data_IF_992418499686
#
_entry.id   IF_992418499686
#
_cell.length_a   1.000
_cell.length_b   1.000
_cell.length_c   1.000
_cell.angle_alpha   90.00
_cell.angle_beta   90.00
_cell.angle_gamma   90.00
#
_symmetry.space_group_name_H-M   'P 1'
#
loop_
_entity.id
_entity.type
_entity.pdbx_description
1 polymer ?
#
# COMPACT_ATOMS: atom_id res chain seq x y z
N UNK A 1 -33.36 3.86 -11.40
CA UNK A 1 -32.39 3.89 -11.11
C UNK A 1 -31.72 3.91 -10.18
N UNK A 2 -30.52 3.67 -9.47
CA UNK A 2 -30.09 3.88 -8.68
C UNK A 2 -28.66 3.80 -8.87
N UNK A 3 -27.93 4.59 -7.65
CA UNK A 3 -26.80 5.37 -7.65
C UNK A 3 -25.84 4.79 -6.65
N UNK A 4 -25.20 3.84 -6.85
CA UNK A 4 -24.72 3.21 -5.70
C UNK A 4 -22.98 3.86 -5.48
N UNK A 5 -22.71 4.77 -4.23
CA UNK A 5 -21.33 5.36 -4.05
C UNK A 5 -20.72 4.51 -2.84
N UNK A 6 -19.47 4.44 -3.04
CA UNK A 6 -19.15 3.93 -1.80
C UNK A 6 -17.50 5.42 -1.39
N UNK A 7 -17.69 5.86 -0.18
CA UNK A 7 -16.30 7.00 0.13
C UNK A 7 -15.32 6.48 1.82
N UNK A 8 -14.31 6.67 1.41
CA UNK A 8 -14.12 7.05 3.11
C UNK A 8 -12.38 8.04 2.98
N UNK A 9 -11.95 7.74 3.92
CA UNK A 9 -10.72 8.49 4.39
C UNK A 9 -9.88 7.97 2.89
N UNK A 10 -9.03 7.07 2.92
CA UNK A 10 -8.30 6.66 1.35
C UNK A 10 -9.45 7.01 0.00
N UNK A 11 -10.30 7.22 0.23
CA UNK A 11 -10.98 7.61 -1.14
C UNK A 11 -10.95 9.27 -1.43
N UNK A 12 -10.78 10.29 -0.09
CA UNK A 12 -10.63 11.57 -0.19
C UNK A 12 -9.43 12.18 -0.26
N UNK A 13 -8.26 10.99 0.67
CA UNK A 13 -7.47 11.96 1.04
C UNK A 13 -6.33 11.06 -0.05
N UNK A 14 -6.31 9.96 -0.58
CA UNK A 14 -5.59 9.63 -0.92
C UNK A 14 -5.82 9.71 -2.67
N UNK A 15 -7.66 9.58 -2.70
CA UNK A 15 -7.57 9.71 -4.48
C UNK A 15 -8.43 11.00 -4.96
N UNK A 16 -9.03 11.94 -4.13
CA UNK A 16 -9.32 13.10 -4.51
C UNK A 16 -8.44 14.31 -4.02
N UNK A 17 -8.25 14.14 -3.14
CA UNK A 17 -7.17 15.26 -2.90
C UNK A 17 -5.46 15.62 -3.96
N UNK A 18 -4.87 14.25 -4.00
CA UNK A 18 -3.76 14.15 -4.34
C UNK A 18 -3.71 14.47 -6.09
N UNK A 19 -5.50 13.96 -6.62
CA UNK A 19 -5.94 14.25 -7.90
C UNK A 19 -5.82 15.81 -8.12
N UNK A 20 -6.93 16.80 -7.54
CA UNK A 20 -6.77 17.34 -7.57
C UNK A 20 -5.51 18.45 -7.48
N UNK A 21 -4.40 18.11 -6.13
CA UNK A 21 -2.66 18.63 -6.63
C UNK A 21 -2.52 18.63 -8.03
N UNK A 22 -2.45 16.89 -8.02
CA UNK A 22 -2.08 16.93 -9.53
C UNK A 22 -2.41 17.48 -10.72
N UNK A 23 -3.84 17.92 -10.49
CA UNK A 23 -4.39 18.57 -11.83
C UNK A 23 -3.79 20.28 -11.69
N UNK A 24 -3.53 20.72 -10.80
CA UNK A 24 -2.97 21.74 -10.03
C UNK A 24 -1.39 21.99 -10.83
N UNK A 25 -0.74 21.56 -11.38
CA UNK A 25 0.82 21.13 -11.68
C UNK A 25 0.77 20.88 -13.23
N UNK A 26 1.66 22.02 -13.69
CA UNK A 26 1.77 22.28 -15.10
C UNK A 26 2.39 20.58 -16.28
N UNK A 27 2.89 20.10 -15.53
CA UNK A 27 3.81 18.90 -15.89
C UNK A 27 3.76 17.74 -14.66
N UNK A 28 3.37 16.54 -15.22
CA UNK A 28 3.61 15.37 -14.07
C UNK A 28 4.70 14.59 -14.23
N UNK A 29 5.22 13.95 -14.14
CA UNK A 29 6.76 13.07 -13.95
C UNK A 29 6.24 11.40 -12.95
N UNK A 30 6.29 11.98 -11.79
CA UNK A 30 6.29 10.74 -11.03
C UNK A 30 5.26 11.57 -10.03
N UNK A 31 4.20 10.29 -9.11
CA UNK A 31 3.37 10.32 -7.94
C UNK A 31 3.96 9.33 -7.11
N UNK A 32 4.18 10.00 -5.81
CA UNK A 32 4.34 9.18 -5.00
C UNK A 32 3.76 8.96 -3.70
N UNK A 33 3.11 7.94 -3.32
CA UNK A 33 2.52 8.23 -1.94
C UNK A 33 3.12 7.40 -0.83
N UNK A 34 2.78 7.65 0.37
CA UNK A 34 3.39 6.38 1.27
C UNK A 34 2.25 6.64 2.52
N UNK A 35 1.36 5.81 3.26
CA UNK A 35 0.49 5.81 4.06
C UNK A 35 1.26 5.22 5.44
N UNK A 36 1.46 4.87 6.49
CA UNK A 36 1.66 4.34 7.39
C UNK A 36 0.53 4.46 8.60
N UNK A 37 0.46 2.86 9.57
CA UNK A 37 -0.61 2.56 10.48
C UNK A 37 -0.14 1.82 11.25
N UNK A 38 -0.26 1.93 12.75
CA UNK A 38 0.10 0.99 13.76
C UNK A 38 -0.67 -0.54 13.92
N UNK A 39 -0.80 -1.45 13.78
CA UNK A 39 -1.77 -2.66 13.18
C UNK A 39 -2.15 -2.88 15.08
N UNK A 40 -1.59 -2.45 15.58
CA UNK A 40 -1.90 -2.82 17.29
C UNK A 40 -3.13 -1.96 17.28
N UNK A 41 -3.50 -1.00 16.71
CA UNK A 41 -4.88 -0.26 16.95
C UNK A 41 -6.00 -0.46 16.56
N UNK A 42 -6.01 -1.61 15.51
CA UNK A 42 -6.65 -2.62 14.73
C UNK A 42 -6.91 -3.97 15.27
N UNK A 43 -6.24 -4.09 15.98
CA UNK A 43 -6.27 -4.95 17.40
C UNK A 43 -5.52 -6.79 16.32
N UNK A 44 -5.42 -7.68 17.11
CA UNK A 44 -5.22 -8.71 17.37
C UNK A 44 -4.99 -9.83 16.03
N UNK A 45 -5.82 -9.36 15.18
CA UNK A 45 -6.46 -10.28 14.27
C UNK A 45 -5.70 -9.46 12.97
N UNK A 46 -5.61 -8.02 12.88
CA UNK A 46 -5.04 -7.49 12.34
C UNK A 46 -3.32 -7.79 11.97
N UNK A 47 -3.00 -7.09 13.32
CA UNK A 47 -1.35 -7.29 13.50
C UNK A 47 -0.79 -9.11 13.17
N UNK A 48 -1.77 -10.10 13.50
CA UNK A 48 -1.12 -11.18 12.60
C UNK A 48 -1.42 -11.58 11.35
N UNK A 49 -2.93 -11.10 10.75
CA UNK A 49 -2.75 -11.35 8.98
C UNK A 49 -1.46 -10.41 8.53
N UNK A 50 -1.01 -9.21 9.17
CA UNK A 50 0.03 -8.40 8.57
C UNK A 50 1.99 -9.22 9.23
N UNK A 51 1.52 -10.17 9.60
CA UNK A 51 2.71 -10.92 9.50
C UNK A 51 3.21 -10.68 10.82
N UNK A 52 3.32 -9.79 11.91
CA UNK A 52 3.73 -9.12 13.39
C UNK A 52 4.42 -11.01 14.09
N UNK A 53 5.37 -10.79 14.30
CA UNK A 53 6.05 -12.00 15.18
C UNK A 53 6.45 -13.13 14.59
N UNK A 54 6.30 -13.18 13.25
CA UNK A 54 6.68 -14.08 12.11
C UNK A 54 7.85 -13.86 11.86
N UNK A 55 8.68 -15.01 11.72
CA UNK A 55 10.48 -15.16 11.05
C UNK A 55 9.84 -14.76 9.89
N UNK A 56 10.97 -14.66 8.86
CA UNK A 56 10.71 -13.76 7.80
C UNK A 56 10.71 -14.83 6.46
N UNK A 57 10.95 -16.21 7.16
CA UNK A 57 10.54 -17.43 5.84
C UNK A 57 9.19 -18.05 6.06
N UNK A 58 8.81 -17.59 7.93
CA UNK A 58 7.01 -17.66 7.94
C UNK A 58 6.43 -17.04 7.03
N UNK A 59 6.86 -15.18 7.09
CA UNK A 59 6.39 -14.22 6.41
C UNK A 59 6.13 -14.44 5.08
N UNK A 60 7.27 -14.79 4.32
CA UNK A 60 7.39 -15.46 2.92
C UNK A 60 6.28 -16.01 2.65
N UNK A 61 5.94 -17.33 3.25
CA UNK A 61 5.13 -18.29 2.88
C UNK A 61 3.50 -17.94 3.48
N UNK A 62 3.50 -17.12 4.74
CA UNK A 62 2.19 -17.30 5.14
C UNK A 62 1.49 -16.25 4.67
N UNK A 63 2.19 -14.70 4.62
CA UNK A 63 1.90 -13.65 4.01
C UNK A 63 2.11 -12.84 2.67
N UNK A 64 3.37 -13.29 2.12
CA UNK A 64 3.71 -12.69 1.04
C UNK A 64 3.65 -13.57 -0.42
N UNK A 65 3.70 -14.82 -0.12
CA UNK A 65 3.21 -15.79 -1.27
C UNK A 65 1.97 -15.19 -2.07
N UNK A 66 0.94 -14.63 -1.70
CA UNK A 66 -0.54 -14.65 -2.20
C UNK A 66 -0.04 -13.12 -2.83
N UNK A 67 0.59 -12.44 -2.58
CA UNK A 67 0.82 -10.92 -3.13
C UNK A 67 2.15 -11.21 -4.19
N UNK A 68 3.07 -11.89 -3.76
CA UNK A 68 4.24 -11.79 -4.70
C UNK A 68 4.57 -12.81 -5.65
N UNK A 69 3.11 -13.09 -6.49
CA UNK A 69 2.64 -13.73 -7.31
C UNK A 69 3.41 -13.03 -8.56
N UNK A 70 3.55 -13.97 -10.44
CA UNK A 70 3.58 -13.35 -11.35
C UNK A 70 2.46 -12.36 -11.50
N UNK A 71 3.01 -11.51 -12.75
CA UNK A 71 1.86 -10.59 -13.28
C UNK A 71 0.80 -11.23 -14.33
N UNK A 72 1.42 -12.51 -14.89
CA UNK A 72 0.49 -13.33 -15.52
C UNK A 72 -0.67 -13.86 -14.61
N UNK A 73 0.15 -14.70 -13.71
CA UNK A 73 -1.18 -15.46 -12.49
C UNK A 73 -2.31 -14.19 -12.01
N UNK A 74 -1.67 -13.03 -11.83
CA UNK A 74 -2.51 -11.68 -11.24
C UNK A 74 -3.35 -11.69 -12.11
N UNK A 75 -2.71 -11.67 -13.51
CA UNK A 75 -4.06 -10.99 -14.47
C UNK A 75 -5.10 -12.21 -14.50
N UNK A 76 -4.90 -13.35 -14.54
CA UNK A 76 -5.55 -14.76 -14.71
C UNK A 76 -6.44 -14.13 -13.02
N UNK A 77 -6.55 -14.43 -11.85
CA UNK A 77 -7.06 -13.86 -10.68
C UNK A 77 -8.03 -12.42 -11.05
N UNK A 78 -7.72 -11.91 -11.61
CA UNK A 78 -8.07 -10.42 -11.95
C UNK A 78 -9.54 -11.15 -12.88
N UNK A 79 -9.22 -11.98 -14.08
CA UNK A 79 -9.70 -12.26 -14.99
C UNK A 79 -11.37 -12.66 -14.95
N UNK A 80 -10.21 -13.92 -13.81
CA UNK A 80 -11.53 -14.73 -13.07
C UNK A 80 -12.41 -13.96 -11.96
N UNK A 81 -12.22 -12.58 -12.09
CA UNK A 81 -13.44 -11.70 -10.67
C UNK A 81 -12.69 -12.35 -9.26
N UNK A 82 -12.12 -12.73 -8.77
CA UNK A 82 -11.32 -13.40 -7.75
C UNK A 82 -10.51 -12.49 -7.08
N UNK A 83 -9.88 -11.56 -8.09
CA UNK A 83 -9.05 -10.70 -7.18
C UNK A 83 -9.30 -10.02 -6.18
N UNK A 84 -8.53 -9.77 -4.94
CA UNK A 84 -8.61 -9.07 -3.86
C UNK A 84 -7.93 -7.82 -4.16
N UNK A 85 -7.66 -6.90 -4.53
CA UNK A 85 -6.64 -6.04 -4.88
C UNK A 85 -6.68 -5.34 -3.16
N UNK A 86 -4.66 -4.87 -3.00
CA UNK A 86 -4.51 -3.95 -1.72
C UNK A 86 -5.58 -2.66 -1.84
N UNK A 87 -5.34 -1.69 -1.16
CA UNK A 87 -5.92 -0.65 -0.83
C UNK A 87 -4.81 0.50 -2.04
N UNK A 88 -4.19 0.01 -1.71
CA UNK A 88 -2.63 1.08 -2.55
C UNK A 88 -2.81 0.91 -4.38
N UNK A 89 -3.27 -0.58 -4.52
CA UNK A 89 -3.99 -0.88 -6.00
C UNK A 89 -4.99 -0.28 -6.56
N UNK A 90 -6.22 -0.03 -5.93
CA UNK A 90 -7.02 0.28 -6.24
C UNK A 90 -7.01 2.21 -5.82
N UNK A 91 -5.69 2.75 -4.92
CA UNK A 91 -5.82 4.39 -5.16
C UNK A 91 -5.44 4.81 -6.66
N UNK A 92 -4.08 3.53 -6.60
CA UNK A 92 -3.17 3.93 -8.42
C UNK A 92 -4.25 3.71 -9.42
N UNK A 93 -5.45 2.74 -9.19
CA UNK A 93 -6.29 2.51 -10.52
C UNK A 93 -7.50 3.77 -10.38
N UNK A 94 -7.53 4.78 -9.01
CA UNK A 94 -8.63 5.66 -9.05
C UNK A 94 -7.56 7.01 -9.79
N UNK A 95 -6.42 7.12 -9.18
CA UNK A 95 -5.76 8.35 -10.01
C UNK A 95 -4.89 8.14 -11.54
N UNK A 96 -5.21 7.13 -11.81
CA UNK A 96 -5.39 6.70 -13.67
C UNK A 96 -6.33 7.29 -14.02
N UNK A 97 -7.96 6.58 -13.04
CA UNK A 97 -8.90 7.21 -13.66
C UNK A 97 -9.14 8.69 -13.51
N UNK A 98 -8.69 9.24 -12.64
CA UNK A 98 -9.37 10.89 -12.58
C UNK A 98 -7.94 11.77 -13.23
N UNK A 99 -6.96 11.21 -13.50
CA UNK A 99 -6.12 11.85 -14.63
C UNK A 99 -6.22 11.43 -16.05
N UNK A 100 -7.06 10.64 -16.26
CA UNK A 100 -7.23 10.27 -17.67
C UNK A 100 -5.73 9.32 -18.23
N UNK A 101 -4.92 8.48 -17.38
CA UNK A 101 -3.74 8.63 -18.05
C UNK A 101 -4.04 6.62 -18.37
N UNK A 102 -3.65 6.17 -19.11
CA UNK A 102 -3.45 4.98 -19.47
C UNK A 102 -2.57 3.69 -19.49
N UNK A 103 -2.59 3.09 -18.12
CA UNK A 103 -2.02 2.00 -17.67
C UNK A 103 -1.06 1.03 -18.76
N UNK A 104 0.40 0.75 -18.93
CA UNK A 104 0.86 -0.45 -19.25
C UNK A 104 0.92 -1.63 -18.65
N UNK A 105 1.32 -0.78 -17.23
CA UNK A 105 1.40 -1.74 -15.98
C UNK A 105 1.38 -1.40 -14.59
N UNK A 106 0.71 -2.65 -13.84
CA UNK A 106 0.44 -2.20 -12.76
C UNK A 106 1.14 -3.54 -11.48
N UNK A 107 1.79 -3.53 -10.63
CA UNK A 107 2.08 -4.29 -10.17
C UNK A 107 1.88 -4.42 -8.85
N UNK A 108 2.52 -5.27 -7.82
CA UNK A 108 2.16 -4.82 -6.20
C UNK A 108 2.91 -6.18 -6.18
N UNK A 109 3.92 -5.58 -4.83
CA UNK A 109 4.80 -6.78 -3.94
C UNK A 109 4.42 -6.29 -2.49
N UNK A 110 4.31 -7.35 -1.93
CA UNK A 110 4.17 -7.47 -0.13
C UNK A 110 6.04 -7.84 0.36
N UNK A 111 6.19 -6.85 1.22
CA UNK A 111 7.57 -6.52 1.83
C UNK A 111 7.24 -6.56 3.43
N UNK A 112 8.06 -7.93 4.16
CA UNK A 112 8.35 -7.30 5.52
C UNK A 112 8.94 -6.27 6.18
N UNK A 113 8.11 -6.01 7.17
CA UNK A 113 8.83 -4.55 7.99
C UNK A 113 9.69 -5.34 8.97
N UNK A 114 11.04 -4.74 9.04
CA UNK A 114 11.75 -4.93 10.53
C UNK A 114 12.10 -4.37 11.08
N UNK A 115 12.96 -4.49 12.48
CA UNK A 115 13.84 -3.27 13.38
C UNK A 115 15.04 -4.22 13.52
N UNK A 116 15.79 -3.42 13.81
CA UNK A 116 17.24 -3.59 14.20
C UNK A 116 17.66 -4.13 15.76
N UNK A 117 16.48 -3.63 16.47
CA UNK A 117 16.26 -4.00 17.67
C UNK A 117 14.76 -4.93 18.46
N UNK A 118 15.06 -5.34 19.48
CA UNK A 118 13.90 -5.72 19.73
C UNK A 118 12.72 -4.89 20.46
N UNK A 119 11.28 -5.42 19.66
CA UNK A 119 10.16 -4.23 20.15
C UNK A 119 9.12 -5.32 20.92
N UNK A 120 8.74 -4.83 21.87
CA UNK A 120 7.39 -5.39 22.54
C UNK A 120 6.36 -5.09 21.98
N UNK A 121 5.40 -6.16 21.32
CA UNK A 121 4.08 -5.88 21.08
C UNK A 121 2.80 -5.72 22.39
N UNK A 122 2.29 -4.94 22.68
CA UNK A 122 1.01 -4.73 23.69
C UNK A 122 0.07 -6.22 23.20
N UNK A 123 0.04 -5.91 22.10
CA UNK A 123 -1.53 -7.10 21.26
C UNK A 123 -1.31 -8.02 21.10
N UNK A 124 -0.01 -8.50 20.99
CA UNK A 124 0.40 -9.31 20.72
C UNK A 124 0.68 -10.28 21.90
N UNK A 125 1.25 -9.58 22.93
CA UNK A 125 1.66 -9.65 24.43
C UNK A 125 3.12 -10.58 24.19
N UNK A 126 3.84 -10.12 23.44
CA UNK A 126 4.94 -10.98 22.62
C UNK A 126 6.51 -9.70 22.60
N UNK A 127 7.59 -9.96 22.66
CA UNK A 127 8.47 -9.24 21.94
C UNK A 127 8.55 -10.00 20.96
N UNK A 128 8.96 -8.84 19.74
CA UNK A 128 9.49 -9.56 18.49
C UNK A 128 10.85 -9.21 18.31
N UNK A 129 11.63 -10.17 18.04
CA UNK A 129 13.14 -10.33 17.88
C UNK A 129 13.05 -9.59 17.15
N UNK A 130 14.49 -8.93 16.70
CA UNK A 130 15.49 -8.29 15.95
C UNK A 130 15.18 -9.02 14.71
N UNK A 131 14.93 -8.55 13.84
CA UNK A 131 15.01 -8.92 12.40
C UNK A 131 13.60 -9.99 11.96
N UNK A 132 12.88 -10.07 12.87
CA UNK A 132 11.59 -11.25 12.51
C UNK A 132 10.83 -10.11 12.11
N UNK A 133 9.66 -10.18 11.46
CA UNK A 133 8.62 -9.32 11.13
C UNK A 133 7.76 -8.59 12.13
N UNK A 134 7.50 -7.38 11.57
CA UNK A 134 6.71 -6.49 12.62
C UNK A 134 5.28 -5.91 11.68
N UNK A 135 5.28 -6.34 10.63
CA UNK A 135 4.39 -6.01 10.11
C UNK A 135 4.61 -6.11 8.13
N UNK A 136 4.01 -5.38 7.30
CA UNK A 136 4.09 -5.48 6.25
C UNK A 136 3.74 -4.33 5.97
N UNK A 137 4.72 -4.37 4.42
CA UNK A 137 4.19 -3.27 3.24
C UNK A 137 3.53 -3.77 2.13
N UNK A 138 2.60 -3.12 1.82
CA UNK A 138 2.29 -3.43 0.35
C UNK A 138 2.73 -2.22 -0.67
N UNK A 139 3.50 -2.84 -2.09
CA UNK A 139 4.02 -1.45 -2.71
C UNK A 139 3.50 -1.45 -3.76
N UNK A 140 2.45 -0.68 -4.98
CA UNK A 140 2.19 -0.75 -5.82
C UNK A 140 3.07 0.10 -6.94
N UNK A 141 3.13 -0.05 -8.08
CA UNK A 141 3.95 0.70 -9.10
C UNK A 141 3.14 0.72 -10.36
N UNK A 142 2.61 1.58 -10.55
CA UNK A 142 1.73 1.69 -12.10
C UNK A 142 2.60 2.62 -13.13
N UNK A 143 2.81 2.16 -14.45
CA UNK A 143 3.67 3.30 -15.26
C UNK A 143 2.54 2.55 -16.42
N UNK A 144 2.47 4.06 -17.26
CA UNK A 144 1.43 4.66 -17.88
C UNK A 144 1.95 5.42 -19.40
N UNK A 145 1.13 5.27 -20.01
CA UNK A 145 1.64 5.63 -21.51
C UNK A 145 2.12 6.85 -22.11
N UNK A 146 1.44 7.56 -20.35
CA UNK A 146 2.07 9.36 -20.56
C UNK A 146 3.67 9.63 -20.00
N UNK A 147 3.50 8.37 -19.80
CA UNK A 147 5.48 8.55 -19.29
C UNK A 147 4.99 9.09 -17.93
N UNK A 148 3.68 9.23 -16.84
CA UNK A 148 4.24 9.26 -15.36
C UNK A 148 3.84 7.83 -15.02
N UNK A 149 4.61 7.87 -13.74
CA UNK A 149 5.13 6.71 -12.55
C UNK A 149 3.73 7.28 -11.43
N UNK A 150 3.56 6.01 -10.86
CA UNK A 150 2.67 5.97 -9.78
C UNK A 150 3.19 5.13 -8.87
N UNK A 151 3.87 5.82 -7.62
CA UNK A 151 4.60 4.77 -6.68
C UNK A 151 3.80 4.88 -5.36
N UNK A 152 3.13 3.72 -4.86
CA UNK A 152 2.32 4.22 -3.79
C UNK A 152 2.83 2.88 -2.79
N UNK A 153 2.96 3.53 -1.26
CA UNK A 153 3.00 2.24 -0.16
C UNK A 153 1.96 2.37 1.04
N UNK A 154 1.58 1.64 1.11
CA UNK A 154 1.03 1.19 2.45
C UNK A 154 1.97 0.47 3.36
N UNK A 155 1.82 0.97 4.82
CA UNK A 155 2.99 0.40 5.65
C UNK A 155 2.22 -0.03 7.09
N UNK A 156 1.77 -1.08 7.45
CA UNK A 156 1.03 -1.35 8.69
C UNK A 156 1.55 -2.45 9.44
N UNK A 157 2.36 -2.20 10.78
CA UNK A 157 3.19 -2.48 11.39
C UNK A 157 3.20 -2.29 12.68
N UNK A 158 3.88 -3.08 13.74
CA UNK A 158 3.82 -2.83 15.11
C UNK A 158 4.83 -1.56 15.21
N UNK A 159 4.41 -0.45 16.04
CA UNK A 159 5.29 0.49 15.66
C UNK A 159 6.56 0.55 17.07
N UNK A 160 7.86 1.46 16.30
CA UNK A 160 8.53 1.66 18.29
C UNK A 160 8.16 3.24 18.38
N UNK A 161 8.32 2.88 19.39
CA UNK A 161 7.87 4.21 20.91
C UNK A 161 7.40 5.71 19.91
N UNK A 162 8.84 5.88 19.24
CA UNK A 162 9.10 7.05 18.49
C UNK A 162 8.21 7.09 17.19
N UNK A 163 7.17 6.45 16.52
CA UNK A 163 6.87 5.75 15.78
C UNK A 163 5.57 6.69 15.29
N UNK A 164 4.67 7.52 14.54
CA UNK A 164 3.72 7.31 14.63
C UNK A 164 2.98 7.35 12.85
N UNK A 165 1.44 7.36 13.10
CA UNK A 165 0.60 7.06 11.50
C UNK A 165 1.37 8.64 11.24
N UNK A 166 1.38 8.36 9.57
CA UNK A 166 1.58 9.36 8.86
C UNK A 166 1.24 9.10 7.09
N UNK A 167 0.81 10.10 6.43
CA UNK A 167 0.74 9.86 4.91
C UNK A 167 1.08 11.27 4.15
N UNK A 168 2.05 10.46 3.45
CA UNK A 168 2.66 11.65 2.83
C UNK A 168 2.69 11.52 1.13
N UNK A 169 2.37 12.54 0.30
CA UNK A 169 2.34 12.22 -0.77
C UNK A 169 3.49 13.20 -1.53
N UNK A 170 3.66 13.17 -3.11
CA UNK A 170 4.97 13.79 -3.48
C UNK A 170 4.37 13.43 -5.41
N UNK A 171 4.05 14.91 -5.49
CA UNK A 171 4.30 15.16 -6.94
C UNK A 171 5.28 15.58 -7.53
N UNK A 172 5.99 14.93 -8.66
CA UNK A 172 7.09 15.22 -8.91
C UNK A 172 6.80 15.76 -10.30
N UNK A 173 7.45 16.80 -10.64
CA UNK A 173 6.74 17.32 -12.26
C UNK A 173 7.09 19.40 -12.11
N UNK A 174 6.68 19.92 -13.22
CA UNK A 174 6.88 21.21 -13.15
C UNK A 174 5.73 22.23 -12.75
N UNK A 175 5.78 22.46 -11.40
CA UNK A 175 4.50 23.81 -11.15
C UNK A 175 4.40 24.86 -12.37
N UNK A 176 3.41 25.76 -12.43
CA UNK A 176 2.75 26.58 -13.68
C UNK A 176 3.81 28.18 -12.81
#
# INVERSE_FOLDING_TARGET
ECTIAGSGYQDIYWGELISALAASTHKINKIIGESWYNVEDYGIALAKAHGAGLTLEEFEKEVAASDNISDTDRQNIINSGNYQPSYMWNVNGWLVSKLGLTVISQTQKCIPETYQEDIHSDTLNMDIKKGMATGMSAVVTTLTKEGITLETKCVGKVYAKTEFDKNEWTIVGEPD
#
